data_IF_852594660412
#
_entry.id   IF_852594660412
#
_cell.length_a   1.000
_cell.length_b   1.000
_cell.length_c   1.000
_cell.angle_alpha   90.00
_cell.angle_beta   90.00
_cell.angle_gamma   90.00
#
_symmetry.space_group_name_H-M   'P 1'
#
loop_
_entity.id
_entity.type
_entity.pdbx_description
1 polymer ?
#
# COMPACT_ATOMS: atom_id res chain seq x y z
N UNK A 1 -35.60 46.16 -5.95
CA UNK A 1 -34.69 45.95 -6.31
C UNK A 1 -33.91 45.04 -5.23
N UNK A 2 -33.99 43.54 -5.57
CA UNK A 2 -33.76 42.75 -4.81
C UNK A 2 -32.87 42.57 -3.51
N UNK A 3 -33.78 42.15 -2.53
CA UNK A 3 -33.60 42.18 -1.02
C UNK A 3 -32.82 40.35 -1.28
N UNK A 4 -31.84 40.14 -1.33
CA UNK A 4 -31.13 38.72 -1.24
C UNK A 4 -31.49 37.94 -0.13
N UNK A 5 -32.16 37.15 0.08
CA UNK A 5 -32.30 36.55 1.22
C UNK A 5 -31.53 35.64 1.56
N UNK A 6 -30.77 35.81 2.63
CA UNK A 6 -29.71 34.66 3.26
C UNK A 6 -30.94 33.65 4.04
N UNK A 7 -30.64 32.47 3.12
CA UNK A 7 -31.04 31.27 3.40
C UNK A 7 -30.39 30.83 4.72
N UNK A 8 -31.11 31.34 6.25
CA UNK A 8 -31.03 30.51 7.22
C UNK A 8 -30.78 28.82 7.13
N UNK A 9 -29.91 28.86 8.00
CA UNK A 9 -29.07 27.09 7.91
C UNK A 9 -30.28 27.19 9.53
N UNK A 10 -31.05 26.18 9.35
CA UNK A 10 -32.07 25.83 10.83
C UNK A 10 -30.54 24.61 11.43
N UNK A 11 -30.53 24.96 12.85
CA UNK A 11 -29.53 24.17 13.55
C UNK A 11 -29.62 22.90 13.30
N UNK A 12 -29.21 21.87 12.41
CA UNK A 12 -29.43 20.09 12.05
C UNK A 12 -28.28 19.69 13.28
N UNK A 13 -29.28 18.51 14.06
CA UNK A 13 -28.50 17.98 15.00
C UNK A 13 -27.56 17.13 14.55
N UNK A 14 -26.56 16.61 15.46
CA UNK A 14 -25.48 16.08 15.16
C UNK A 14 -25.09 15.23 14.48
N UNK A 15 -24.19 14.89 13.73
CA UNK A 15 -24.13 13.80 12.46
C UNK A 15 -24.27 12.98 13.50
N UNK A 16 -25.35 11.50 13.11
CA UNK A 16 -25.02 10.50 13.10
C UNK A 16 -25.00 9.34 12.81
N UNK A 17 -24.02 8.80 12.77
CA UNK A 17 -23.71 7.24 11.77
C UNK A 17 -24.39 5.92 12.53
N UNK A 18 -24.99 4.89 11.72
CA UNK A 18 -26.10 4.27 11.88
C UNK A 18 -25.66 3.04 11.54
N UNK A 19 -24.57 2.99 10.29
CA UNK A 19 -24.30 1.95 9.42
C UNK A 19 -23.37 2.28 8.94
N UNK A 20 -22.23 1.13 8.40
CA UNK A 20 -21.34 1.17 7.89
C UNK A 20 -21.45 -0.07 6.45
N UNK A 21 -21.29 -0.19 5.62
CA UNK A 21 -20.68 -1.11 4.69
C UNK A 21 -19.83 -0.67 3.54
N UNK A 22 -18.84 -1.94 3.42
CA UNK A 22 -18.86 -2.89 4.35
C UNK A 22 -18.44 -2.51 6.10
N UNK A 23 -18.35 -3.94 6.68
CA UNK A 23 -18.54 -3.56 8.16
C UNK A 23 -16.92 -3.91 8.51
N UNK A 24 -15.71 -4.54 7.69
CA UNK A 24 -15.04 -4.62 7.66
C UNK A 24 -14.22 -4.52 5.93
N UNK A 25 -12.15 -4.37 6.81
CA UNK A 25 -11.90 -4.35 5.27
C UNK A 25 -10.55 -4.11 5.10
N UNK A 26 -9.84 -4.09 4.27
CA UNK A 26 -8.38 -3.57 4.17
C UNK A 26 -8.23 -2.43 3.90
N UNK A 27 -7.01 -1.80 3.96
CA UNK A 27 -6.50 -0.66 3.59
C UNK A 27 -7.03 -0.84 1.88
N UNK A 28 -6.88 0.74 1.47
CA UNK A 28 -8.18 0.52 0.07
C UNK A 28 -9.34 0.52 -0.20
N UNK A 29 -9.91 -0.34 0.89
CA UNK A 29 -11.15 -0.45 0.28
C UNK A 29 -12.31 0.65 0.69
N UNK A 30 -13.26 0.53 -0.23
CA UNK A 30 -14.30 1.57 -0.32
C UNK A 30 -15.61 1.58 1.02
N UNK A 31 -15.59 1.93 1.57
CA UNK A 31 -16.08 2.18 2.81
C UNK A 31 -17.86 2.96 2.44
N UNK A 32 -18.97 2.68 2.49
CA UNK A 32 -20.10 3.65 2.67
C UNK A 32 -20.34 3.49 4.10
N UNK A 33 -20.32 5.09 4.17
CA UNK A 33 -21.03 5.59 5.69
C UNK A 33 -22.37 5.94 5.24
N UNK A 34 -23.44 5.40 6.36
CA UNK A 34 -25.06 5.79 6.01
C UNK A 34 -25.12 6.19 7.75
N UNK A 35 -26.25 7.35 7.70
CA UNK A 35 -26.47 8.12 8.76
C UNK A 35 -27.17 8.92 8.46
N UNK A 36 -27.72 10.07 9.79
CA UNK A 36 -28.13 11.57 9.47
C UNK A 36 -27.32 12.76 9.27
N UNK A 37 -28.03 13.57 9.38
CA UNK A 37 -27.02 14.79 9.32
C UNK A 37 -25.63 15.13 8.99
N UNK A 38 -25.19 13.86 7.92
CA UNK A 38 -23.67 13.73 7.74
C UNK A 38 -23.08 15.45 6.86
N UNK A 39 -23.98 16.32 7.21
CA UNK A 39 -23.66 17.53 5.85
C UNK A 39 -24.28 18.02 5.41
N UNK A 40 -24.52 19.04 4.70
CA UNK A 40 -24.67 19.66 3.41
C UNK A 40 -24.41 19.86 2.17
N UNK A 41 -23.03 19.50 2.18
CA UNK A 41 -22.07 19.59 0.95
C UNK A 41 -20.45 19.19 1.49
N UNK A 42 -20.13 19.16 -0.11
CA UNK A 42 -18.43 18.47 0.19
C UNK A 42 -17.61 18.82 1.15
N UNK A 43 -17.76 20.38 0.95
CA UNK A 43 -17.00 21.24 2.11
C UNK A 43 -17.44 21.60 3.54
N UNK A 44 -18.68 20.89 3.81
CA UNK A 44 -19.61 21.27 5.05
C UNK A 44 -18.89 19.90 6.12
N UNK A 45 -17.78 19.04 5.36
CA UNK A 45 -17.08 17.75 6.13
C UNK A 45 -15.99 18.20 6.62
N UNK A 46 -15.56 18.72 7.76
CA UNK A 46 -14.48 18.97 8.61
C UNK A 46 -13.34 17.87 8.65
N UNK A 47 -14.13 16.78 9.12
CA UNK A 47 -13.56 16.17 9.50
C UNK A 47 -13.88 14.39 9.18
N UNK A 48 -13.12 13.61 8.89
CA UNK A 48 -13.75 12.00 8.93
C UNK A 48 -12.23 11.25 9.65
N UNK A 49 -12.47 10.68 10.26
CA UNK A 49 -11.75 9.40 11.08
C UNK A 49 -11.90 7.99 10.86
N UNK A 50 -11.24 7.23 10.06
CA UNK A 50 -11.82 5.92 10.43
C UNK A 50 -10.79 4.72 10.99
N UNK A 51 -10.87 4.36 12.13
CA UNK A 51 -9.76 3.66 12.89
C UNK A 51 -9.10 4.12 13.17
N UNK A 52 -8.60 5.35 13.27
CA UNK A 52 -7.50 6.49 13.98
C UNK A 52 -6.69 7.15 12.55
N UNK A 53 -6.88 6.76 11.45
CA UNK A 53 -6.73 7.40 10.45
C UNK A 53 -7.67 8.04 9.35
N UNK A 54 -7.47 9.41 9.13
CA UNK A 54 -7.71 10.58 8.46
C UNK A 54 -7.74 9.92 7.06
N UNK A 55 -9.37 10.46 6.64
CA UNK A 55 -9.90 9.46 5.47
C UNK A 55 -10.36 11.20 4.96
N UNK A 56 -10.35 11.91 5.27
CA UNK A 56 -10.83 13.12 4.60
C UNK A 56 -10.80 13.67 2.62
N UNK A 57 -9.10 13.16 2.79
CA UNK A 57 -9.16 13.79 1.39
C UNK A 57 -9.66 12.58 0.47
N UNK A 58 -10.06 11.49 1.09
CA UNK A 58 -10.90 9.96 -0.19
C UNK A 58 -12.58 10.55 -0.04
N UNK A 59 -13.09 11.08 1.13
CA UNK A 59 -13.93 11.00 1.43
C UNK A 59 -14.71 11.95 0.17
N UNK A 60 -15.78 11.44 -0.28
CA UNK A 60 -16.42 11.96 -1.33
C UNK A 60 -18.51 11.90 -0.74
N UNK A 61 -18.53 13.26 -0.47
CA UNK A 61 -20.43 13.50 0.35
C UNK A 61 -21.33 13.37 -1.05
N UNK A 62 -22.06 12.29 -0.91
CA UNK A 62 -23.43 11.98 -1.81
C UNK A 62 -24.55 12.67 -1.11
N UNK A 63 -25.15 12.20 -0.12
CA UNK A 63 -26.35 13.04 0.36
C UNK A 63 -26.21 13.28 1.91
N UNK A 64 -26.67 13.76 2.80
CA UNK A 64 -27.08 14.11 4.10
C UNK A 64 -26.92 12.82 4.79
N UNK A 65 -27.60 11.43 4.41
CA UNK A 65 -27.30 10.33 4.65
C UNK A 65 -26.47 9.09 4.36
N UNK A 66 -25.57 10.21 3.23
CA UNK A 66 -24.69 8.82 2.76
C UNK A 66 -23.10 9.66 2.43
N UNK A 67 -21.94 9.19 3.32
CA UNK A 67 -20.65 9.46 2.56
C UNK A 67 -19.61 8.38 2.09
N UNK A 68 -19.22 8.45 1.18
CA UNK A 68 -18.10 7.37 0.56
C UNK A 68 -16.96 7.40 1.06
N UNK A 69 -16.09 6.71 1.06
CA UNK A 69 -14.55 6.97 1.71
C UNK A 69 -13.45 5.69 1.36
N UNK A 70 -12.60 5.77 1.00
CA UNK A 70 -11.90 5.27 0.89
C UNK A 70 -11.03 4.94 1.80
N UNK A 71 -10.55 3.96 2.68
CA UNK A 71 -9.97 3.69 4.19
C UNK A 71 -8.50 4.05 3.69
N UNK A 72 -7.34 4.68 4.74
CA UNK A 72 -5.97 4.88 4.63
C UNK A 72 -5.87 3.61 5.11
N UNK A 73 -3.93 3.77 5.19
CA UNK A 73 -3.21 3.12 6.09
C UNK A 73 -3.79 3.28 7.80
N UNK A 74 -4.24 1.96 8.44
CA UNK A 74 -4.49 2.31 9.58
C UNK A 74 -4.08 0.68 10.48
N UNK A 75 -3.74 1.21 12.26
CA UNK A 75 -4.11 0.38 12.97
C UNK A 75 -5.33 -1.29 12.96
N UNK A 76 -4.44 -2.25 13.53
CA UNK A 76 -5.09 -3.12 12.68
C UNK A 76 -6.40 -3.13 14.07
N UNK A 77 -7.54 -3.67 14.13
CA UNK A 77 -8.26 -3.61 15.15
C UNK A 77 -9.93 -3.08 15.39
N UNK A 78 -10.62 -3.35 15.89
CA UNK A 78 -11.72 -2.54 15.66
C UNK A 78 -11.69 -0.85 16.22
N UNK A 79 -12.02 -0.20 15.70
CA UNK A 79 -11.71 1.43 15.21
C UNK A 79 -13.43 1.86 15.41
N UNK A 80 -13.26 2.86 16.03
CA UNK A 80 -14.27 4.16 15.70
C UNK A 80 -14.14 4.97 14.81
N UNK A 81 -15.55 5.42 14.26
CA UNK A 81 -15.50 6.24 13.08
C UNK A 81 -16.13 7.30 13.87
N UNK A 82 -15.30 8.84 13.60
CA UNK A 82 -15.08 10.08 14.00
C UNK A 82 -15.71 11.07 12.56
N UNK A 83 -16.63 11.64 13.24
CA UNK A 83 -17.75 12.67 11.83
C UNK A 83 -17.15 13.96 12.49
N UNK A 84 -16.93 14.88 11.89
CA UNK A 84 -16.88 16.41 12.61
C UNK A 84 -17.71 17.78 10.90
N UNK A 85 -18.95 17.47 11.29
CA UNK A 85 -19.37 18.85 10.38
C UNK A 85 -19.51 20.70 10.70
N UNK A 86 -19.45 21.33 9.82
CA UNK A 86 -19.12 22.67 10.41
C UNK A 86 -20.96 22.99 10.53
N UNK A 87 -21.63 22.74 9.65
CA UNK A 87 -23.16 22.66 10.31
C UNK A 87 -23.91 21.94 11.56
N UNK A 88 -22.96 20.78 11.81
CA UNK A 88 -23.87 19.72 12.78
C UNK A 88 -22.36 19.71 14.11
N UNK A 89 -21.38 19.97 13.72
CA UNK A 89 -20.51 19.87 14.95
C UNK A 89 -19.84 18.12 14.72
N UNK A 90 -19.54 17.60 15.73
CA UNK A 90 -18.91 16.51 16.07
C UNK A 90 -19.98 15.47 15.86
N UNK A 91 -19.75 14.88 15.24
CA UNK A 91 -20.72 13.26 15.25
C UNK A 91 -20.83 12.52 16.11
N UNK A 92 -21.90 11.68 16.66
CA UNK A 92 -21.80 10.73 17.34
C UNK A 92 -22.06 9.42 16.03
N UNK A 93 -21.26 8.29 16.59
CA UNK A 93 -21.29 6.83 15.69
C UNK A 93 -21.47 5.70 17.14
N UNK A 94 -22.38 5.12 16.41
CA UNK A 94 -22.90 3.80 17.35
C UNK A 94 -22.07 2.38 16.84
N UNK A 95 -21.46 2.45 15.38
CA UNK A 95 -20.73 1.58 15.06
C UNK A 95 -19.39 1.06 15.38
N UNK A 96 -18.33 0.22 15.29
CA UNK A 96 -17.15 -0.04 14.80
C UNK A 96 -16.91 -0.98 13.92
N UNK A 97 -15.71 0.28 13.20
CA UNK A 97 -15.31 -1.18 12.11
C UNK A 97 -13.88 -1.36 12.36
N UNK A 98 -14.31 -2.41 11.98
CA UNK A 98 -12.66 -3.57 12.26
C UNK A 98 -11.92 -3.40 10.74
N UNK A 99 -10.78 -2.99 11.16
CA UNK A 99 -9.53 -2.69 10.22
C UNK A 99 -8.83 -3.92 9.96
N UNK A 100 -8.65 -4.76 8.97
CA UNK A 100 -8.18 -6.02 8.93
C UNK A 100 -6.78 -5.46 7.72
N UNK A 101 -5.90 -5.70 8.33
CA UNK A 101 -4.53 -5.90 7.52
C UNK A 101 -4.52 -6.51 6.14
N UNK A 102 -4.44 -5.26 4.92
CA UNK A 102 -3.80 -5.39 3.78
C UNK A 102 -2.48 -6.43 3.77
N UNK A 103 -2.68 -7.73 3.56
CA UNK A 103 -1.49 -8.80 3.28
C UNK A 103 0.42 -7.78 3.09
N UNK A 104 0.48 -7.06 4.58
CA UNK A 104 1.86 -6.86 4.95
C UNK A 104 2.20 -8.06 6.00
N UNK A 105 3.01 -9.07 5.22
CA UNK A 105 4.62 -9.60 5.63
C UNK A 105 4.76 -9.40 6.52
N UNK A 106 5.61 -9.68 7.71
CA UNK A 106 6.25 -8.93 8.77
C UNK A 106 5.10 -7.60 9.45
N UNK A 107 4.64 -8.28 10.11
CA UNK A 107 5.20 -8.32 11.60
C UNK A 107 3.88 -8.82 12.89
N UNK A 108 4.41 -9.92 13.62
CA UNK A 108 3.60 -10.18 14.92
C UNK A 108 2.31 -10.08 15.14
N UNK A 109 2.32 -11.47 15.18
CA UNK A 109 0.74 -11.46 16.75
C UNK A 109 -0.24 -11.03 16.33
N UNK A 110 -1.28 -11.77 17.06
CA UNK A 110 -2.94 -11.54 17.25
C UNK A 110 -3.75 -11.36 15.75
N UNK A 111 -5.03 -12.63 15.99
CA UNK A 111 -5.69 -13.36 15.33
C UNK A 111 -5.85 -13.58 13.89
N UNK A 112 -4.54 -14.30 13.07
CA UNK A 112 -5.11 -14.91 12.22
C UNK A 112 -6.17 -15.87 12.58
N UNK A 113 -7.63 -16.17 12.03
CA UNK A 113 -8.03 -16.88 12.40
C UNK A 113 -7.42 -18.28 11.90
N UNK A 114 -6.66 -19.29 12.59
CA UNK A 114 -5.55 -20.43 12.22
C UNK A 114 -6.53 -21.14 11.63
N UNK A 115 -6.82 -21.05 10.23
CA UNK A 115 -7.38 -22.34 9.44
C UNK A 115 -6.56 -23.34 9.34
N UNK A 116 -6.91 -24.26 9.61
CA UNK A 116 -6.07 -25.29 10.43
C UNK A 116 -5.53 -25.93 8.83
N UNK A 117 -4.81 -26.91 9.32
CA UNK A 117 -3.72 -27.67 7.98
C UNK A 117 -4.78 -28.46 7.06
N UNK A 118 -6.33 -28.83 7.61
CA UNK A 118 -7.48 -29.77 6.92
C UNK A 118 -8.62 -29.28 7.03
N UNK A 119 -8.18 -27.53 6.89
CA UNK A 119 -9.12 -26.92 6.69
C UNK A 119 -9.69 -25.84 5.35
N UNK A 120 -10.87 -25.75 4.51
CA UNK A 120 -10.73 -25.41 3.48
C UNK A 120 -10.60 -23.82 2.97
N UNK A 121 -9.84 -23.37 2.71
CA UNK A 121 -9.37 -21.80 2.58
C UNK A 121 -10.43 -21.82 1.25
N UNK A 122 -11.61 -21.05 1.21
CA UNK A 122 -11.96 -19.88 0.08
C UNK A 122 -11.10 -18.74 -0.90
N UNK A 123 -10.02 -18.83 -0.39
CA UNK A 123 -9.09 -17.99 -1.04
C UNK A 123 -8.11 -18.57 -1.56
N UNK A 124 -8.49 -18.51 -3.11
CA UNK A 124 -7.41 -19.16 -3.78
C UNK A 124 -6.04 -18.07 -4.39
N UNK A 125 -5.10 -18.21 -4.08
CA UNK A 125 -4.01 -17.68 -4.56
C UNK A 125 -2.95 -18.29 -5.73
N UNK A 126 -3.18 -17.37 -7.01
CA UNK A 126 -2.84 -17.83 -8.31
C UNK A 126 -0.99 -18.20 -7.97
N UNK A 127 -0.79 -18.92 -7.10
CA UNK A 127 1.18 -19.02 -6.92
C UNK A 127 1.93 -18.98 -8.35
N UNK A 128 1.23 -18.81 -9.37
CA UNK A 128 2.00 -18.93 -10.59
C UNK A 128 2.61 -17.78 -10.93
N UNK A 129 2.04 -16.44 -10.21
CA UNK A 129 2.18 -15.28 -10.30
C UNK A 129 3.26 -14.40 -9.45
N UNK A 130 2.85 -15.34 -7.92
CA UNK A 130 3.58 -14.41 -6.95
C UNK A 130 5.28 -15.02 -6.73
N UNK A 131 5.41 -16.48 -7.54
CA UNK A 131 6.95 -16.70 -7.40
C UNK A 131 7.53 -17.43 -8.92
N UNK A 132 8.31 -16.18 -9.46
CA UNK A 132 9.00 -16.42 -10.52
C UNK A 132 9.79 -17.97 -10.38
N UNK A 133 10.12 -18.96 -11.19
CA UNK A 133 10.87 -20.24 -11.47
C UNK A 133 10.02 -21.53 -10.98
N UNK A 134 9.05 -21.24 -10.70
CA UNK A 134 7.91 -22.85 -10.37
C UNK A 134 7.14 -23.35 -11.71
N UNK A 135 7.35 -22.92 -12.78
CA UNK A 135 6.76 -23.61 -13.98
C UNK A 135 7.70 -25.45 -14.50
N UNK A 136 8.38 -25.56 -13.75
CA UNK A 136 9.06 -26.74 -14.17
C UNK A 136 8.33 -27.74 -13.27
N UNK A 137 7.71 -27.49 -11.60
CA UNK A 137 7.36 -28.64 -11.05
C UNK A 137 5.62 -28.49 -11.46
N UNK A 138 5.52 -28.85 -12.62
CA UNK A 138 4.16 -28.99 -12.78
C UNK A 138 3.26 -30.29 -12.70
N UNK A 139 3.91 -30.87 -12.29
CA UNK A 139 2.87 -32.31 -12.17
C UNK A 139 3.58 -32.97 -10.29
N UNK A 140 3.26 -32.59 -9.30
CA UNK A 140 2.29 -33.03 -8.27
C UNK A 140 1.15 -33.72 -8.45
N UNK A 141 0.56 -34.33 -8.84
CA UNK A 141 -0.91 -35.18 -8.67
C UNK A 141 -1.65 -34.87 -7.25
N UNK A 142 -2.54 -33.85 -7.40
CA UNK A 142 -3.32 -33.88 -6.55
C UNK A 142 -3.39 -35.16 -6.15
N UNK A 143 -3.08 -35.99 -5.49
CA UNK A 143 -3.65 -37.25 -5.29
C UNK A 143 -2.97 -37.40 -3.85
N UNK A 144 -3.52 -37.04 -2.88
CA UNK A 144 -3.49 -36.92 -1.63
C UNK A 144 -4.43 -36.62 -0.91
N UNK A 145 -5.54 -38.00 -0.83
CA UNK A 145 -6.79 -37.78 0.17
C UNK A 145 -6.50 -37.61 1.63
N UNK A 146 -6.99 -36.44 1.97
CA UNK A 146 -6.58 -35.14 2.89
C UNK A 146 -6.89 -36.21 4.06
N UNK A 147 -4.95 -36.53 4.83
CA UNK A 147 -4.98 -37.68 5.73
C UNK A 147 -4.40 -36.72 6.78
N UNK A 148 -5.25 -36.96 7.75
CA UNK A 148 -4.79 -36.33 9.37
C UNK A 148 -3.69 -37.02 9.31
N UNK A 149 -2.64 -35.97 10.38
CA UNK A 149 -1.36 -36.70 10.98
C UNK A 149 -1.18 -38.16 11.46
N UNK A 150 -2.80 -39.02 12.02
CA UNK A 150 -2.29 -40.65 12.00
C UNK A 150 -2.67 -41.10 10.85
N UNK A 151 -3.23 -40.62 9.52
CA UNK A 151 -2.74 -41.14 9.01
C UNK A 151 -4.59 -41.68 7.95
N UNK A 152 -5.43 -41.31 8.84
CA UNK A 152 -6.60 -41.34 9.08
C UNK A 152 -7.71 -40.20 8.02
N UNK A 153 -9.41 -40.40 8.08
CA UNK A 153 -10.01 -39.61 7.23
C UNK A 153 -10.12 -38.32 8.32
N UNK A 154 -10.26 -36.81 7.76
CA UNK A 154 -10.82 -35.96 8.69
C UNK A 154 -11.71 -35.96 9.29
N UNK A 155 -12.19 -35.95 10.24
CA UNK A 155 -13.64 -35.71 11.16
C UNK A 155 -13.96 -34.27 11.00
N UNK A 156 -15.23 -34.29 10.44
CA UNK A 156 -15.87 -32.74 10.19
C UNK A 156 -16.63 -32.14 11.31
N UNK A 157 -16.70 -32.93 12.61
CA UNK A 157 -17.03 -32.49 13.60
C UNK A 157 -15.72 -32.05 14.68
N UNK A 158 -15.72 -31.25 14.75
CA UNK A 158 -14.81 -30.41 15.86
C UNK A 158 -15.65 -30.18 17.11
N UNK A 159 -14.47 -30.25 18.23
CA UNK A 159 -15.41 -30.36 20.07
C UNK A 159 -15.17 -28.84 19.77
N UNK A 160 -16.28 -28.11 20.81
CA UNK A 160 -16.07 -26.42 21.17
C UNK A 160 -14.54 -26.15 21.51
N UNK A 161 -13.86 -25.19 20.81
CA UNK A 161 -12.68 -24.78 21.20
C UNK A 161 -12.35 -24.02 22.71
N UNK A 162 -13.92 -23.40 22.73
CA UNK A 162 -13.99 -22.94 24.68
C UNK A 162 -14.09 -23.64 25.42
N UNK A 163 -14.19 -25.30 25.46
CA UNK A 163 -14.62 -26.21 26.24
C UNK A 163 -12.85 -26.70 26.33
N UNK A 164 -12.35 -27.32 25.69
CA UNK A 164 -10.98 -27.53 25.52
C UNK A 164 -9.94 -26.78 26.06
N UNK A 165 -9.94 -25.06 26.06
CA UNK A 165 -9.71 -24.23 26.31
C UNK A 165 -9.37 -24.23 27.86
N UNK A 166 -10.33 -24.60 28.63
CA UNK A 166 -10.89 -24.87 30.38
C UNK A 166 -10.08 -25.63 30.73
N UNK A 167 -9.97 -26.95 29.84
CA UNK A 167 -9.80 -28.20 30.14
C UNK A 167 -7.52 -27.99 30.25
N UNK A 168 -7.37 -27.51 29.11
CA UNK A 168 -6.11 -28.02 29.10
C UNK A 168 -5.12 -25.78 28.77
N UNK A 169 -5.48 -25.43 29.89
CA UNK A 169 -4.47 -23.98 30.06
C UNK A 169 -3.28 -23.77 29.26
N UNK A 170 -3.40 -23.08 28.42
CA UNK A 170 -2.23 -22.46 27.32
C UNK A 170 -1.34 -23.58 26.32
N UNK A 171 -2.32 -24.73 25.94
CA UNK A 171 -2.41 -25.83 25.30
C UNK A 171 -3.19 -25.82 24.44
N UNK A 172 -2.69 -26.03 22.98
CA UNK A 172 -2.93 -25.86 21.66
C UNK A 172 -2.78 -27.26 20.48
N UNK A 173 -4.19 -27.49 19.95
CA UNK A 173 -4.24 -28.47 18.81
C UNK A 173 -3.24 -28.50 17.19
N UNK A 174 -2.49 -27.09 17.32
CA UNK A 174 -2.12 -26.86 16.14
C UNK A 174 -0.35 -27.75 16.30
N UNK A 175 -0.30 -28.74 15.57
CA UNK A 175 1.15 -29.31 15.14
C UNK A 175 2.55 -28.62 15.21
N UNK A 176 1.96 -27.75 14.83
CA UNK A 176 3.51 -26.34 14.47
C UNK A 176 3.49 -25.90 15.13
N UNK A 177 2.95 -25.36 16.63
CA UNK A 177 3.45 -24.70 17.78
C UNK A 177 4.00 -25.34 18.58
N UNK A 178 4.97 -24.30 19.39
CA UNK A 178 5.74 -25.73 20.83
C UNK A 178 4.45 -25.77 21.91
N UNK A 179 3.29 -25.03 21.84
CA UNK A 179 2.55 -25.16 22.63
C UNK A 179 1.65 -26.61 22.52
N UNK A 180 1.97 -27.59 21.22
CA UNK A 180 1.33 -28.27 20.84
C UNK A 180 0.84 -29.38 22.01
N UNK A 181 -0.22 -29.99 22.29
CA UNK A 181 -0.69 -31.08 22.94
C UNK A 181 -1.62 -31.98 22.55
N UNK A 182 -0.76 -33.58 22.09
CA UNK A 182 -1.78 -34.56 21.74
C UNK A 182 -3.33 -34.83 21.80
N UNK A 183 -3.36 -34.61 23.45
CA UNK A 183 -4.70 -34.78 23.92
C UNK A 183 -5.48 -33.90 23.50
N UNK A 184 -5.39 -32.70 23.85
CA UNK A 184 -6.14 -31.65 22.64
C UNK A 184 -6.59 -31.86 21.46
N UNK A 185 -5.29 -32.48 20.92
CA UNK A 185 -5.49 -32.55 19.38
C UNK A 185 -6.56 -33.64 18.76
N UNK A 186 -6.39 -34.63 19.66
CA UNK A 186 -7.29 -36.36 19.65
C UNK A 186 -8.61 -35.70 20.29
N UNK A 187 -8.77 -34.97 21.24
CA UNK A 187 -10.68 -34.16 21.29
C UNK A 187 -10.93 -33.37 20.28
N UNK A 188 -9.98 -32.63 19.55
CA UNK A 188 -10.50 -32.08 19.00
C UNK A 188 -10.82 -32.81 16.91
N UNK A 189 -9.87 -33.67 16.57
CA UNK A 189 -10.31 -34.02 15.74
C UNK A 189 -10.74 -35.21 15.64
N UNK A 190 -10.50 -35.97 17.20
CA UNK A 190 -10.77 -37.76 16.97
C UNK A 190 -11.86 -38.26 18.18
N UNK A 191 -12.88 -37.31 18.58
CA UNK A 191 -13.63 -37.27 19.97
C UNK A 191 -14.46 -38.85 19.48
N UNK A 192 -15.21 -38.84 18.24
CA UNK A 192 -15.89 -39.70 18.04
C UNK A 192 -15.43 -41.09 17.07
N UNK A 193 -14.04 -41.03 16.96
CA UNK A 193 -13.18 -42.20 16.20
C UNK A 193 -13.17 -43.42 16.90
N UNK A 194 -14.07 -44.71 16.48
CA UNK A 194 -13.55 -45.75 17.37
C UNK A 194 -12.30 -45.90 17.43
N UNK A 195 -11.56 -46.93 18.81
CA UNK A 195 -10.55 -47.33 19.07
C UNK A 195 -9.89 -48.07 18.31
N UNK A 196 -10.44 -49.17 17.19
CA UNK A 196 -10.01 -49.86 16.09
C UNK A 196 -8.93 -48.96 15.28
N UNK A 197 -9.40 -48.00 14.99
CA UNK A 197 -9.34 -47.06 13.51
C UNK A 197 -7.77 -46.43 14.47
N UNK A 198 -8.16 -45.77 15.69
CA UNK A 198 -6.75 -45.12 16.40
C UNK A 198 -5.71 -46.02 16.72
N UNK A 199 -5.75 -47.57 16.61
CA UNK A 199 -4.79 -48.16 16.55
C UNK A 199 -4.13 -48.51 15.25
N UNK A 200 -4.83 -48.63 14.17
CA UNK A 200 -4.61 -48.77 12.95
C UNK A 200 -3.61 -47.63 12.57
N UNK A 201 -4.16 -45.99 13.11
CA UNK A 201 -3.46 -44.88 13.34
C UNK A 201 -2.42 -44.63 13.60
N UNK A 202 -2.16 -45.39 14.94
CA UNK A 202 -0.67 -45.78 15.76
C UNK A 202 0.07 -46.95 14.87
N UNK A 203 -0.36 -47.32 14.26
CA UNK A 203 0.42 -48.44 13.51
C UNK A 203 1.46 -47.39 12.16
N UNK A 204 0.14 -46.83 11.73
CA UNK A 204 0.82 -45.87 10.15
C UNK A 204 1.56 -44.48 10.95
N UNK A 205 1.78 -44.21 12.31
CA UNK A 205 2.69 -42.99 12.83
C UNK A 205 3.63 -43.73 13.37
N UNK A 206 3.81 -44.96 13.34
CA UNK A 206 5.04 -45.64 13.92
C UNK A 206 5.46 -45.89 12.49
N UNK A 207 4.86 -46.49 11.62
CA UNK A 207 5.86 -46.79 10.22
C UNK A 207 6.32 -45.41 9.53
N UNK A 208 5.21 -44.22 9.69
CA UNK A 208 5.57 -43.01 9.00
C UNK A 208 7.49 -42.38 10.18
N UNK A 209 7.05 -42.93 11.25
CA UNK A 209 8.46 -42.21 11.97
C UNK A 209 9.75 -43.10 11.43
N UNK A 210 9.57 -44.10 10.67
CA UNK A 210 10.31 -45.05 10.53
C UNK A 210 11.01 -44.78 9.50
N UNK A 211 10.16 -44.50 7.97
CA UNK A 211 10.45 -43.60 6.71
C UNK A 211 10.78 -42.37 6.54
N UNK A 212 10.57 -41.54 8.13
CA UNK A 212 10.98 -40.11 8.31
C UNK A 212 12.67 -40.01 8.00
N UNK A 213 13.11 -41.25 8.66
CA UNK A 213 14.96 -40.68 8.59
C UNK A 213 15.22 -41.39 6.60
N UNK A 214 14.36 -42.14 6.52
CA UNK A 214 14.81 -42.56 5.00
C UNK A 214 14.36 -41.14 3.58
N UNK A 215 12.98 -40.30 4.12
CA UNK A 215 12.49 -39.46 3.66
C UNK A 215 13.45 -38.40 4.23
N UNK A 216 14.10 -37.99 4.92
CA UNK A 216 14.75 -36.91 5.42
C UNK A 216 16.28 -37.44 4.68
N UNK A 217 16.74 -38.28 3.99
CA UNK A 217 18.06 -38.15 3.11
C UNK A 217 17.92 -38.22 1.70
N UNK A 218 16.54 -38.45 1.18
CA UNK A 218 16.04 -38.29 -0.10
C UNK A 218 15.91 -36.57 -0.18
N UNK A 219 15.11 -36.06 1.07
CA UNK A 219 15.16 -34.75 0.87
C UNK A 219 15.66 -33.34 0.67
N UNK A 220 16.97 -33.84 1.71
CA UNK A 220 18.22 -33.93 1.19
C UNK A 220 18.83 -33.62 0.31
N UNK A 221 19.04 -34.96 -0.89
CA UNK A 221 19.53 -35.00 -2.00
C UNK A 221 18.54 -34.08 -3.02
N UNK A 222 17.18 -34.08 -2.84
CA UNK A 222 16.27 -33.52 -3.40
C UNK A 222 16.66 -31.69 -3.29
N UNK A 223 16.75 -31.11 -2.53
CA UNK A 223 17.01 -29.56 -1.91
C UNK A 223 18.38 -29.66 -2.26
N UNK A 224 19.68 -30.33 -2.77
CA UNK A 224 20.72 -30.23 -2.63
C UNK A 224 20.96 -29.54 -4.31
N UNK A 225 20.47 -29.69 -4.95
CA UNK A 225 20.14 -29.18 -6.64
C UNK A 225 19.55 -27.53 -6.46
N UNK A 226 19.17 -27.52 -5.22
CA UNK A 226 18.40 -26.11 -5.30
C UNK A 226 19.41 -24.84 -4.62
N UNK A 227 19.94 -25.69 -3.37
CA UNK A 227 20.94 -25.10 -2.71
C UNK A 227 22.17 -25.12 -3.45
N UNK A 228 22.75 -26.13 -4.63
CA UNK A 228 23.47 -25.47 -5.68
C UNK A 228 23.60 -24.40 -6.70
N UNK A 229 22.21 -24.30 -6.97
CA UNK A 229 22.10 -22.94 -7.68
C UNK A 229 21.55 -21.85 -7.18
N UNK A 230 21.50 -21.56 -6.14
CA UNK A 230 21.28 -20.53 -5.11
C UNK A 230 22.70 -20.14 -4.75
N UNK A 231 23.78 -21.09 -4.57
CA UNK A 231 25.28 -20.77 -4.52
C UNK A 231 26.12 -20.30 -5.57
N UNK A 232 25.52 -20.84 -6.83
CA UNK A 232 25.75 -20.62 -8.34
C UNK A 232 25.23 -18.87 -8.61
N UNK A 233 23.96 -18.80 -8.60
CA UNK A 233 23.46 -17.38 -8.37
C UNK A 233 24.25 -16.53 -7.51
N UNK A 234 24.24 -16.92 -6.46
CA UNK A 234 25.40 -15.94 -5.21
C UNK A 234 26.58 -15.85 -5.45
N UNK A 235 27.39 -16.59 -6.28
CA UNK A 235 28.40 -16.52 -6.76
C UNK A 235 28.56 -15.37 -8.00
N UNK A 236 27.65 -15.77 -8.90
CA UNK A 236 27.24 -15.31 -9.79
C UNK A 236 27.14 -13.20 -9.69
N UNK A 237 26.49 -13.18 -8.78
CA UNK A 237 26.31 -11.81 -8.25
C UNK A 237 27.35 -11.05 -7.77
N UNK A 238 28.13 -11.97 -6.91
CA UNK A 238 29.59 -11.44 -6.36
C UNK A 238 30.61 -11.08 -7.38
N UNK A 239 30.18 -12.03 -8.48
CA UNK A 239 31.44 -11.63 -9.75
C UNK A 239 30.99 -10.03 -10.34
N UNK A 240 29.64 -9.81 -10.59
CA UNK A 240 29.09 -8.62 -11.07
C UNK A 240 29.30 -7.87 -10.16
N UNK A 241 28.86 -7.88 -8.75
CA UNK A 241 29.26 -6.76 -8.12
C UNK A 241 30.50 -6.26 -8.24
N UNK A 242 31.63 -7.20 -8.12
CA UNK A 242 33.06 -6.25 -8.28
C UNK A 242 33.37 -6.23 -9.54
N UNK A 243 32.78 -6.77 -10.56
CA UNK A 243 32.63 -5.95 -11.88
C UNK A 243 32.33 -4.46 -11.75
N UNK A 244 31.33 -4.37 -11.39
CA UNK A 244 30.58 -2.79 -10.66
C UNK A 244 31.70 -2.00 -10.14
N UNK A 245 32.63 -2.78 -9.10
CA UNK A 245 32.92 -1.72 -8.24
C UNK A 245 34.47 -1.64 -8.50
N UNK A 246 34.94 -2.39 -9.48
CA UNK A 246 35.90 -2.27 -10.15
C UNK A 246 35.40 -0.94 -11.63
N UNK A 247 34.16 -1.39 -12.08
CA UNK A 247 34.04 -0.53 -13.07
C UNK A 247 33.77 1.46 -12.72
N UNK A 248 33.70 1.38 -10.98
CA UNK A 248 33.43 2.06 -10.44
C UNK A 248 31.64 2.91 -10.42
N UNK A 249 31.31 2.97 -9.42
CA UNK A 249 29.86 3.22 -9.80
C UNK A 249 29.84 5.09 -10.06
N UNK A 250 31.36 5.89 -9.96
CA UNK A 250 31.53 6.90 -9.92
C UNK A 250 32.07 7.40 -11.41
N UNK A 251 32.59 6.20 -12.10
CA UNK A 251 33.16 6.16 -13.69
C UNK A 251 32.10 7.11 -14.34
N UNK A 252 31.15 6.56 -14.55
CA UNK A 252 29.56 7.21 -15.27
C UNK A 252 30.00 8.33 -15.32
N UNK A 253 29.42 8.67 -13.78
CA UNK A 253 29.10 9.90 -13.01
C UNK A 253 30.36 11.08 -13.28
N UNK A 254 31.15 10.47 -13.58
CA UNK A 254 32.16 11.58 -13.73
C UNK A 254 32.53 11.81 -15.09
N UNK A 255 32.60 10.70 -16.27
CA UNK A 255 32.07 11.06 -17.61
C UNK A 255 30.93 12.09 -17.86
N UNK A 256 29.60 11.92 -17.16
CA UNK A 256 28.77 13.03 -17.72
C UNK A 256 28.96 14.20 -16.78
N UNK A 257 29.66 14.50 -15.56
CA UNK A 257 30.60 15.50 -15.23
C UNK A 257 31.01 16.37 -16.01
N UNK A 258 32.22 15.12 -16.89
CA UNK A 258 33.05 16.17 -18.08
C UNK A 258 31.98 16.55 -19.11
N UNK A 259 31.81 16.11 -19.72
CA UNK A 259 30.43 16.59 -20.58
C UNK A 259 29.50 17.33 -20.34
N UNK A 260 28.84 17.80 -19.23
CA UNK A 260 28.32 18.89 -18.55
C UNK A 260 29.09 19.96 -18.85
N UNK A 261 30.42 19.86 -18.22
CA UNK A 261 31.55 20.91 -18.34
C UNK A 261 31.95 21.49 -19.73
N UNK A 262 32.16 20.35 -20.21
CA UNK A 262 32.49 21.07 -22.03
C UNK A 262 31.11 21.22 -22.61
N UNK A 263 30.02 20.78 -22.37
CA UNK A 263 28.57 21.53 -23.34
C UNK A 263 28.48 22.93 -22.41
N UNK A 264 29.02 23.21 -20.78
CA UNK A 264 28.82 25.05 -20.30
C UNK A 264 30.04 25.72 -21.03
N UNK A 265 31.07 25.13 -21.20
CA UNK A 265 32.26 26.41 -22.01
C UNK A 265 31.94 26.30 -23.19
N UNK A 266 31.37 25.12 -23.89
CA UNK A 266 31.06 25.47 -25.61
C UNK A 266 29.48 26.48 -25.34
N UNK A 267 29.00 26.33 -24.87
CA UNK A 267 27.35 27.28 -24.27
C UNK A 267 27.97 28.61 -24.20
N UNK A 268 28.73 29.40 -22.85
CA UNK A 268 29.33 30.41 -23.00
C UNK A 268 30.00 30.87 -23.92
N UNK A 269 30.92 30.14 -24.42
CA UNK A 269 31.94 30.55 -26.06
C UNK A 269 30.87 31.37 -26.73
N UNK A 270 29.82 30.59 -27.26
CA UNK A 270 28.68 30.62 -28.14
C UNK A 270 27.75 32.04 -28.01
N UNK A 271 27.05 32.15 -26.65
CA UNK A 271 26.39 32.92 -25.69
C UNK A 271 26.62 34.21 -25.51
N UNK A 272 28.15 34.21 -25.27
CA UNK A 272 28.45 35.69 -24.81
C UNK A 272 28.90 36.59 -25.94
N UNK A 273 29.04 35.84 -27.08
CA UNK A 273 28.88 36.80 -28.67
C UNK A 273 27.67 37.42 -28.92
N UNK A 274 26.89 36.37 -29.07
CA UNK A 274 25.31 37.03 -29.02
C UNK A 274 24.72 37.63 -28.11
N UNK A 275 24.66 37.35 -27.03
CA UNK A 275 24.42 38.14 -25.65
C UNK A 275 25.22 39.77 -26.17
N UNK A 276 26.33 39.50 -26.26
CA UNK A 276 27.19 40.96 -26.34
C UNK A 276 26.53 42.17 -27.35
N UNK A 277 26.05 41.33 -28.80
CA UNK A 277 25.17 41.99 -30.27
C UNK A 277 23.92 42.17 -29.67
N UNK A 278 23.15 41.42 -28.74
CA UNK A 278 21.72 41.68 -28.56
C UNK A 278 21.94 43.01 -27.75
N UNK A 279 23.14 43.37 -26.53
CA UNK A 279 23.03 44.23 -25.79
C UNK A 279 22.93 45.43 -26.45
N UNK A 280 23.81 45.37 -27.53
CA UNK A 280 24.32 46.65 -28.19
C UNK A 280 22.81 46.75 -29.14
N UNK A 281 22.35 45.99 -29.98
CA UNK A 281 21.05 46.45 -30.94
C UNK A 281 19.77 47.29 -29.95
N UNK A 282 19.78 46.61 -28.30
CA UNK A 282 18.98 46.95 -27.39
C UNK A 282 19.34 48.26 -27.35
N UNK A 283 20.71 48.40 -26.95
CA UNK A 283 20.85 49.80 -26.88
C UNK A 283 20.58 51.16 -27.61
N UNK A 284 20.73 50.78 -28.92
CA UNK A 284 20.58 51.21 -30.47
C UNK A 284 19.41 51.96 -30.49
N UNK A 285 18.34 50.63 -30.29
CA UNK A 285 16.83 50.46 -30.39
C UNK A 285 16.49 51.36 -29.31
N UNK A 286 16.58 51.33 -28.96
CA UNK A 286 16.17 52.56 -27.44
C UNK A 286 16.96 53.72 -27.11
N UNK A 287 18.43 54.28 -27.97
CA UNK A 287 18.41 55.42 -28.22
C UNK A 287 17.56 55.94 -29.41
N UNK A 288 16.93 54.78 -30.47
CA UNK A 288 16.09 55.43 -31.59
C UNK A 288 15.25 55.47 -31.02
N UNK A 289 14.56 54.49 -30.17
CA UNK A 289 12.95 54.82 -29.41
C UNK A 289 12.86 56.44 -28.74
N UNK A 290 14.34 56.52 -27.93
CA UNK A 290 14.27 58.24 -27.40
C UNK A 290 14.19 59.05 -28.53
N UNK A 291 14.90 59.08 -29.76
CA UNK A 291 15.25 59.92 -30.30
C UNK A 291 14.29 60.49 -31.20
N UNK A 292 13.29 59.19 -31.60
CA UNK A 292 12.03 59.41 -32.28
C UNK A 292 11.05 59.92 -31.45
N UNK A 293 10.19 59.84 -29.77
CA UNK A 293 9.65 60.29 -29.19
C UNK A 293 9.89 61.33 -28.64
N UNK A 294 11.28 61.75 -28.69
CA UNK A 294 12.00 63.19 -28.51
C UNK A 294 11.91 64.56 -29.83
N UNK A 295 11.72 63.65 -30.86
CA UNK A 295 12.30 63.88 -31.74
C UNK A 295 11.77 65.99 -31.91
N UNK A 296 10.52 66.20 -31.35
CA UNK A 296 10.74 67.99 -31.28
C UNK A 296 11.71 68.09 -30.21
N UNK A 297 11.84 68.07 -29.52
CA UNK A 297 12.84 68.68 -28.39
C UNK A 297 14.11 69.07 -29.02
N UNK A 298 14.63 67.92 -29.86
CA UNK A 298 16.04 67.82 -30.20
C UNK A 298 15.70 69.01 -31.74
N UNK A 299 14.70 69.17 -32.33
CA UNK A 299 14.44 69.88 -33.51
C UNK A 299 14.18 71.52 -33.04
N UNK A 300 13.66 71.50 -31.48
CA UNK A 300 13.04 72.80 -31.09
C UNK A 300 14.13 74.09 -31.67
N UNK A 301 15.06 73.96 -31.08
CA UNK A 301 16.73 75.12 -31.60
C UNK A 301 16.40 75.12 -32.50
N UNK A 302 16.73 74.50 -33.68
CA UNK A 302 16.40 75.15 -35.08
C UNK A 302 14.98 75.63 -35.74
N UNK A 303 13.98 75.09 -34.85
CA UNK A 303 12.77 75.61 -35.57
C UNK A 303 12.39 76.75 -34.89
N UNK A 304 12.78 77.31 -33.67
CA UNK A 304 12.98 78.77 -32.92
C UNK A 304 14.07 79.64 -33.91
N UNK A 305 15.27 79.12 -34.37
CA UNK A 305 16.30 79.96 -35.48
C UNK A 305 15.37 79.97 -36.46
N UNK A 306 15.03 79.01 -36.80
CA UNK A 306 14.19 79.18 -38.59
C UNK A 306 13.02 80.44 -38.51
N UNK A 307 12.47 80.18 -37.41
CA UNK A 307 11.31 81.07 -37.36
C UNK A 307 11.29 82.69 -36.78
N UNK A 308 12.45 82.87 -36.02
CA UNK A 308 13.24 84.51 -35.80
C UNK A 308 13.97 84.63 -37.23
N UNK A 309 14.15 84.08 -38.08
CA UNK A 309 14.54 84.31 -39.46
C UNK A 309 13.69 85.05 -40.39
N UNK A 310 12.59 84.41 -40.27
CA UNK A 310 11.20 84.41 -40.76
C UNK A 310 10.67 86.04 -40.56
N UNK A 311 10.42 86.31 -39.26
CA UNK A 311 10.09 87.29 -38.24
C UNK A 311 10.94 88.50 -38.77
N UNK A 312 12.09 88.38 -39.17
CA UNK A 312 13.16 89.48 -39.19
C UNK A 312 13.21 89.79 -40.64
#
# INVERSE_FOLDING_TARGET
MADEAQSGQKPRGPPTVTGLSPTEGTPGTQITIRGENLGTDQNDLLMLFICGTDCLHTAKWKTDKKIIARLGQANRGLGEVKIATKSGGRGICNVKFRHVAQFFRQLLRVFIAQIGPLEESAVWVDETQTVPGREAVRTVAQTTEERDALGLAPTTKKMDPALLSKMFPDSSGNIRMESFNPQWYLLEHHSETPIEDLREGLKAMQLAKADEAKKSEKMHKANLYSLINCVDALARLHDEFERSNKAGEFAVIKQIGSQISDARVKAESVFKDVLSRKDRADATRNALSVLTRFKFIFFLTKTIDDNMKKVA
#
